data_IF_122374037005
#
_entry.id   IF_122374037005
#
_cell.length_a   1.000
_cell.length_b   1.000
_cell.length_c   1.000
_cell.angle_alpha   90.00
_cell.angle_beta   90.00
_cell.angle_gamma   90.00
#
_symmetry.space_group_name_H-M   'P 1'
#
loop_
_entity.id
_entity.type
_entity.pdbx_description
1 polymer ?
#
# COMPACT_ATOMS: atom_id res chain seq x y z
N UNK A 1 -31.21 24.93 -16.74
CA UNK A 1 -30.91 23.97 -16.34
C UNK A 1 -29.72 22.95 -17.14
N UNK A 2 -29.16 22.28 -16.79
CA UNK A 2 -27.75 20.93 -17.28
C UNK A 2 -26.84 21.85 -17.74
N UNK A 3 -25.71 22.04 -16.77
CA UNK A 3 -24.29 21.91 -17.26
C UNK A 3 -23.57 21.81 -15.83
N UNK A 4 -23.85 20.41 -15.71
CA UNK A 4 -23.21 19.91 -14.12
C UNK A 4 -23.20 18.17 -14.39
N UNK A 5 -21.92 17.89 -15.53
CA UNK A 5 -21.09 16.87 -15.30
C UNK A 5 -19.63 16.61 -16.31
N UNK A 6 -19.46 17.60 -16.27
CA UNK A 6 -17.98 17.78 -16.94
C UNK A 6 -17.12 18.74 -16.34
N UNK A 7 -16.61 17.99 -15.57
CA UNK A 7 -15.63 18.82 -14.96
C UNK A 7 -15.10 17.97 -13.29
N UNK A 8 -14.09 17.15 -13.49
CA UNK A 8 -12.48 17.96 -14.07
C UNK A 8 -11.56 15.82 -13.78
N UNK A 9 -11.23 15.85 -15.43
CA UNK A 9 -10.32 15.16 -15.41
C UNK A 9 -9.20 16.10 -16.01
N UNK A 10 -8.62 17.25 -15.05
CA UNK A 10 -7.32 17.93 -15.61
C UNK A 10 -6.31 16.85 -15.18
N UNK A 11 -5.64 16.68 -16.68
CA UNK A 11 -4.56 15.97 -16.58
C UNK A 11 -3.42 16.38 -15.53
N UNK A 12 -3.54 16.03 -14.53
CA UNK A 12 -2.68 16.43 -13.45
C UNK A 12 -0.96 16.41 -14.45
N UNK A 13 -0.35 17.49 -14.49
CA UNK A 13 1.15 17.29 -15.12
C UNK A 13 2.47 16.89 -14.52
N UNK A 14 2.45 15.84 -13.42
CA UNK A 14 2.97 15.01 -12.49
C UNK A 14 1.78 14.09 -11.39
N UNK A 15 1.52 12.94 -11.88
CA UNK A 15 0.56 12.29 -10.63
C UNK A 15 1.80 11.47 -9.92
N UNK A 16 1.03 11.84 -8.69
CA UNK A 16 1.63 10.72 -7.76
C UNK A 16 1.46 9.28 -8.25
N UNK A 17 3.07 8.36 -8.02
CA UNK A 17 2.72 7.31 -7.90
C UNK A 17 3.13 6.42 -7.07
N UNK A 18 2.17 5.79 -6.93
CA UNK A 18 2.43 5.00 -5.46
C UNK A 18 2.87 3.50 -5.78
N UNK A 19 3.40 2.98 -5.00
CA UNK A 19 4.58 1.33 -5.65
C UNK A 19 4.69 0.48 -4.11
N UNK A 20 4.09 -0.43 -4.34
CA UNK A 20 3.52 -1.35 -3.35
C UNK A 20 5.23 -2.51 -2.91
N UNK A 21 5.68 -1.82 -1.90
CA UNK A 21 6.47 -2.97 -0.92
C UNK A 21 6.18 -3.93 -0.13
N UNK A 22 6.44 -5.08 -0.40
CA UNK A 22 5.67 -6.17 0.59
C UNK A 22 6.88 -6.75 1.55
N UNK A 23 8.24 -6.03 1.30
CA UNK A 23 9.63 -6.84 2.16
C UNK A 23 9.80 -8.22 0.94
N UNK A 24 9.95 -8.20 -0.15
CA UNK A 24 10.18 -8.91 -1.06
C UNK A 24 10.84 -8.46 -1.70
N UNK A 25 11.91 -9.22 -2.28
CA UNK A 25 13.05 -8.59 -3.41
C UNK A 25 12.83 -8.35 -4.67
N UNK A 26 11.62 -9.31 -5.21
CA UNK A 26 10.88 -8.43 -6.37
C UNK A 26 10.42 -6.80 -6.06
N UNK A 27 9.41 -6.62 -5.09
CA UNK A 27 9.40 -5.74 -4.95
C UNK A 27 10.22 -4.68 -4.39
N UNK A 28 11.29 -4.91 -3.72
CA UNK A 28 12.32 -4.17 -3.67
C UNK A 28 12.82 -3.32 -4.93
N UNK A 29 13.49 -4.04 -5.55
CA UNK A 29 14.00 -4.01 -6.82
C UNK A 29 13.29 -3.27 -7.74
N UNK A 30 11.70 -3.58 -7.76
CA UNK A 30 10.74 -2.42 -8.49
C UNK A 30 10.51 -1.00 -8.15
N UNK A 31 10.54 -0.95 -6.52
CA UNK A 31 10.68 0.24 -5.76
C UNK A 31 11.94 1.31 -6.10
N UNK A 32 13.39 0.21 -6.06
CA UNK A 32 14.50 1.08 -6.51
C UNK A 32 14.52 1.72 -8.03
N UNK A 33 14.02 1.42 -9.11
CA UNK A 33 13.75 1.52 -9.94
C UNK A 33 12.34 2.53 -10.63
N UNK A 34 11.48 2.25 -9.81
CA UNK A 34 10.73 3.34 -9.98
C UNK A 34 11.23 5.16 -8.84
N UNK A 35 11.61 4.56 -8.07
CA UNK A 35 12.43 5.91 -7.42
C UNK A 35 13.46 6.34 -8.31
N UNK A 36 13.80 5.94 -9.25
CA UNK A 36 15.36 6.07 -10.15
C UNK A 36 14.72 6.83 -11.38
N UNK A 37 13.32 6.52 -11.84
CA UNK A 37 12.70 6.56 -13.02
C UNK A 37 11.70 7.75 -13.34
N UNK A 38 10.97 7.60 -12.07
CA UNK A 38 9.82 8.74 -11.76
C UNK A 38 10.03 9.77 -10.98
N UNK A 39 9.46 10.57 -10.81
CA UNK A 39 9.41 11.73 -10.10
C UNK A 39 8.01 11.83 -9.70
N UNK A 40 7.93 12.15 -8.44
CA UNK A 40 7.02 12.28 -7.49
C UNK A 40 6.07 10.62 -7.09
N UNK A 41 7.54 9.93 -7.00
CA UNK A 41 7.03 8.48 -6.68
C UNK A 41 7.17 8.34 -5.23
N UNK A 42 6.00 7.55 -4.75
CA UNK A 42 5.84 7.26 -3.12
C UNK A 42 5.53 5.50 -2.85
N UNK A 43 6.70 4.91 -2.23
CA UNK A 43 6.97 3.90 -2.21
C UNK A 43 6.35 3.73 -0.15
N UNK A 44 4.65 2.73 -0.30
CA UNK A 44 4.66 1.91 0.55
C UNK A 44 4.62 0.69 1.34
N UNK A 45 4.05 0.51 2.55
CA UNK A 45 4.49 -0.41 2.74
C UNK A 45 3.01 -1.26 3.71
N UNK A 46 2.74 -2.32 3.87
CA UNK A 46 1.13 -2.56 4.01
C UNK A 46 1.41 -2.81 5.63
N UNK A 47 1.64 -2.27 7.24
CA UNK A 47 1.75 -2.97 8.16
C UNK A 47 0.76 -4.21 8.56
N UNK A 48 1.10 -5.00 8.21
CA UNK A 48 -0.12 -6.38 8.61
C UNK A 48 -0.28 -6.07 10.24
N UNK A 49 0.22 -6.19 11.44
CA UNK A 49 0.57 -6.41 12.14
C UNK A 49 1.13 -7.74 12.53
N UNK A 50 1.13 -9.13 11.74
CA UNK A 50 1.52 -10.30 12.11
C UNK A 50 2.77 -10.68 11.33
N UNK A 51 3.51 -9.77 10.88
CA UNK A 51 4.90 -10.21 10.08
C UNK A 51 5.67 -10.62 10.84
N UNK A 52 6.85 -11.02 10.09
CA UNK A 52 8.27 -11.72 11.13
C UNK A 52 8.99 -10.04 11.35
N UNK A 53 9.65 -9.92 12.30
CA UNK A 53 10.37 -8.76 12.89
C UNK A 53 11.65 -8.92 11.43
N UNK A 54 11.90 -10.05 10.65
CA UNK A 54 13.35 -9.40 10.25
C UNK A 54 12.23 -8.53 9.04
N UNK A 55 11.43 -8.65 8.67
CA UNK A 55 10.52 -8.16 7.61
C UNK A 55 11.01 -6.48 7.92
N UNK A 56 11.31 -6.05 9.50
CA UNK A 56 11.41 -4.56 9.70
C UNK A 56 12.91 -4.14 9.61
N UNK A 57 13.67 -5.08 9.53
CA UNK A 57 15.35 -4.86 9.11
C UNK A 57 15.31 -4.73 7.58
N UNK A 58 14.50 -5.86 6.90
CA UNK A 58 14.86 -5.75 5.67
C UNK A 58 14.22 -3.92 5.21
N UNK A 59 13.00 -3.76 5.62
CA UNK A 59 12.81 -2.61 5.33
C UNK A 59 13.65 -1.43 5.30
N UNK A 60 13.94 -1.27 6.53
CA UNK A 60 15.14 -0.23 6.79
C UNK A 60 16.55 -0.43 5.60
N UNK A 61 16.38 -1.85 5.35
CA UNK A 61 17.77 -1.99 4.29
C UNK A 61 17.47 -1.93 3.08
N UNK A 62 16.55 -1.52 2.47
CA UNK A 62 15.48 -1.24 1.61
C UNK A 62 15.15 0.31 1.14
N UNK A 63 15.06 1.21 2.47
CA UNK A 63 14.91 2.02 2.52
C UNK A 63 16.16 2.87 2.18
N UNK A 64 16.89 2.73 2.83
CA UNK A 64 18.52 3.05 3.12
C UNK A 64 19.10 2.57 1.34
N UNK A 65 18.63 1.86 0.52
CA UNK A 65 19.15 1.37 -0.42
C UNK A 65 18.34 2.09 -1.71
N UNK A 66 17.45 2.57 -1.67
CA UNK A 66 16.47 3.01 -2.39
C UNK A 66 16.94 4.83 -1.96
N UNK A 67 17.33 4.86 -1.19
CA UNK A 67 17.69 6.63 -1.17
C UNK A 67 16.29 7.45 -1.17
N UNK A 68 15.40 6.78 -0.31
CA UNK A 68 13.45 7.54 -0.59
C UNK A 68 12.77 6.63 1.26
N UNK A 69 12.26 7.69 1.04
CA UNK A 69 11.43 7.04 2.51
C UNK A 69 10.42 6.15 1.60
N UNK A 70 10.27 4.77 2.83
CA UNK A 70 9.02 4.04 3.08
C UNK A 70 7.86 4.48 3.72
N UNK A 71 6.63 4.50 3.14
CA UNK A 71 5.56 5.12 3.66
C UNK A 71 4.77 4.25 4.12
N UNK A 72 4.99 3.85 5.52
CA UNK A 72 4.14 2.73 6.42
C UNK A 72 2.42 3.10 6.88
N UNK A 73 1.72 2.41 5.86
CA UNK A 73 0.43 2.30 6.27
C UNK A 73 -0.53 0.83 6.64
N UNK A 74 -1.30 1.47 7.40
CA UNK A 74 -2.03 0.56 8.69
C UNK A 74 -3.54 0.36 8.28
N UNK A 75 -4.15 -1.02 8.78
CA UNK A 75 -5.47 -0.91 8.97
C UNK A 75 -6.23 -0.21 10.34
N UNK A 76 -6.67 0.27 10.70
CA UNK A 76 -6.53 0.93 12.38
C UNK A 76 -7.73 -0.32 12.97
N UNK A 77 -8.37 -0.63 11.98
CA UNK A 77 -9.30 -1.45 13.47
C UNK A 77 -9.11 -2.73 13.36
N UNK A 78 -7.75 -3.25 12.87
CA UNK A 78 -7.11 -4.89 13.47
C UNK A 78 -6.06 -4.85 13.67
N UNK A 79 -6.06 -5.15 14.57
CA UNK A 79 -4.43 -5.80 15.45
C UNK A 79 -3.51 -6.67 14.53
N UNK A 80 -4.15 -7.83 14.22
CA UNK A 80 -3.23 -8.64 13.61
C UNK A 80 -4.03 -9.70 12.27
N UNK A 81 -3.52 -10.41 11.46
CA UNK A 81 -4.55 -11.37 10.76
C UNK A 81 -5.33 -11.99 11.67
N UNK A 82 -4.97 -12.72 12.74
CA UNK A 82 -5.70 -13.41 13.86
C UNK A 82 -7.62 -12.17 14.71
N UNK A 83 -6.91 -11.21 14.51
CA UNK A 83 -7.47 -10.04 14.52
C UNK A 83 -8.94 -10.42 13.63
N UNK A 84 -8.58 -9.98 12.66
CA UNK A 84 -9.43 -10.09 11.20
C UNK A 84 -10.01 -11.36 11.55
N UNK A 85 -9.65 -12.95 11.69
CA UNK A 85 -10.33 -13.63 11.47
C UNK A 85 -11.67 -13.73 12.92
N UNK A 86 -11.03 -13.15 14.08
CA UNK A 86 -11.84 -13.26 15.32
C UNK A 86 -12.89 -12.23 14.78
N UNK A 87 -12.54 -10.95 14.85
CA UNK A 87 -13.88 -9.72 13.88
C UNK A 87 -15.04 -10.50 13.14
N UNK A 88 -14.22 -11.25 11.89
CA UNK A 88 -15.23 -11.74 10.65
C UNK A 88 -15.48 -13.16 10.47
N UNK A 89 -14.92 -14.07 11.30
CA UNK A 89 -15.17 -15.00 11.74
C UNK A 89 -15.09 -15.99 10.25
N UNK A 90 -14.30 -15.80 9.45
CA UNK A 90 -13.65 -16.65 8.39
C UNK A 90 -12.21 -16.51 7.75
N UNK A 91 -12.03 -17.02 7.60
CA UNK A 91 -10.25 -16.79 6.83
C UNK A 91 -10.35 -16.37 5.38
N UNK A 92 -10.86 -17.07 4.63
CA UNK A 92 -11.28 -17.83 2.77
C UNK A 92 -12.61 -17.39 2.71
N UNK A 93 -13.44 -16.42 1.65
CA UNK A 93 -14.43 -17.05 1.04
C UNK A 93 -14.06 -16.83 -0.54
N UNK A 94 -15.12 -17.42 -1.24
CA UNK A 94 -14.93 -16.87 -2.90
C UNK A 94 -14.59 -15.78 -3.28
N UNK A 95 -14.33 -14.58 -2.29
CA UNK A 95 -13.67 -13.38 -2.67
C UNK A 95 -12.38 -13.54 -2.34
N UNK A 96 -11.36 -14.16 -1.65
CA UNK A 96 -10.73 -14.54 -1.11
C UNK A 96 -9.94 -14.44 0.02
N UNK A 97 -9.01 -14.61 0.64
CA UNK A 97 -8.62 -13.94 1.98
C UNK A 97 -9.27 -12.81 2.83
N UNK A 98 -9.81 -12.85 3.98
CA UNK A 98 -10.19 -11.84 5.10
C UNK A 98 -8.90 -10.99 4.87
N UNK A 99 -8.05 -11.37 5.51
CA UNK A 99 -6.40 -10.74 6.00
C UNK A 99 -6.35 -9.95 4.70
N UNK A 100 -6.20 -10.75 4.08
CA UNK A 100 -5.50 -9.86 2.36
C UNK A 100 -6.54 -8.53 2.05
N UNK A 101 -7.66 -8.71 1.93
CA UNK A 101 -8.56 -7.74 1.65
C UNK A 101 -8.10 -6.69 2.47
N UNK A 102 -8.96 -6.68 4.28
CA UNK A 102 -8.60 -6.13 4.96
C UNK A 102 -7.54 -4.88 5.54
N UNK A 103 -6.57 -5.95 5.66
CA UNK A 103 -5.48 -5.86 5.67
C UNK A 103 -4.01 -4.86 4.70
N UNK A 104 -4.55 -5.38 3.34
CA UNK A 104 -3.81 -5.07 2.23
C UNK A 104 -4.65 -4.19 1.55
N UNK A 105 -5.77 -4.85 0.70
CA UNK A 105 -6.44 -4.29 -0.74
C UNK A 105 -7.14 -2.56 -0.20
N UNK A 106 -8.08 -2.58 1.18
CA UNK A 106 -8.48 -1.82 1.78
C UNK A 106 -7.57 -0.56 1.92
N UNK A 107 -6.56 -1.10 2.73
CA UNK A 107 -5.95 0.41 3.31
C UNK A 107 -4.84 1.06 2.06
N UNK A 108 -4.41 0.20 0.87
CA UNK A 108 -3.43 0.82 -0.07
C UNK A 108 -4.77 1.55 -0.89
N UNK A 109 -5.93 1.13 -0.99
CA UNK A 109 -6.95 1.86 -2.02
C UNK A 109 -7.28 2.92 -1.45
N UNK A 110 -7.58 3.16 -0.55
CA UNK A 110 -7.82 4.49 0.18
C UNK A 110 -6.33 5.40 0.26
N UNK A 111 -5.13 5.17 0.03
CA UNK A 111 -4.29 5.73 0.46
C UNK A 111 -3.46 5.87 -0.91
N UNK A 112 -4.35 4.95 -2.32
CA UNK A 112 -4.01 5.32 -3.83
C UNK A 112 -5.08 6.44 -3.84
N UNK A 113 -6.52 7.05 -3.14
CA UNK A 113 -7.11 8.05 -3.49
C UNK A 113 -6.52 9.07 -4.33
N UNK A 114 -6.79 9.65 -5.34
CA UNK A 114 -6.21 11.32 -5.85
C UNK A 114 -5.96 12.34 -4.83
N UNK A 115 -6.84 12.39 -3.54
CA UNK A 115 -7.70 13.32 -2.14
C UNK A 115 -7.34 12.56 -0.98
N UNK A 116 -6.43 11.41 -0.79
CA UNK A 116 -5.90 10.60 0.40
C UNK A 116 -5.30 11.46 1.38
#
# INVERSE_FOLDING_TARGET
MEKGTQQRRQKMSNPRRVVSFSCGASSAVLAKIAVQRYENTVVVYCDTGGEHESNKRFLRDVQEWIEAPIVIIRNPKFKDHFDVFRQVKYIKNIFGAACATRLKIEVKRIFSEPDD
#
